data_IF_394525351308
#
_entry.id   IF_394525351308
#
_cell.length_a   1.000
_cell.length_b   1.000
_cell.length_c   1.000
_cell.angle_alpha   90.00
_cell.angle_beta   90.00
_cell.angle_gamma   90.00
#
_symmetry.space_group_name_H-M   'P 1'
#
loop_
_entity.id
_entity.type
_entity.pdbx_description
1 polymer ?
#
# COMPACT_ATOMS: atom_id res chain seq x y z
N UNK A 1 3.39 30.34 28.87
CA UNK A 1 3.14 31.83 28.76
C UNK A 1 3.84 32.43 28.29
N UNK A 2 4.37 32.46 27.52
CA UNK A 2 5.81 33.67 27.10
C UNK A 2 5.35 35.30 27.37
N UNK A 3 6.12 35.79 28.65
CA UNK A 3 5.97 37.33 28.74
C UNK A 3 6.98 37.65 28.21
N UNK A 4 6.41 38.49 26.85
CA UNK A 4 7.51 39.41 25.98
C UNK A 4 7.13 40.73 26.31
N UNK A 5 7.76 41.40 26.83
CA UNK A 5 7.36 43.14 27.13
C UNK A 5 7.53 43.66 25.43
N UNK A 6 6.63 44.51 25.72
CA UNK A 6 6.29 45.64 24.74
C UNK A 6 7.38 45.71 23.58
N UNK A 7 8.84 46.39 24.20
CA UNK A 7 9.64 46.38 23.11
C UNK A 7 9.94 45.56 22.53
N UNK A 8 10.49 44.30 23.04
CA UNK A 8 10.75 43.03 22.34
C UNK A 8 9.40 42.60 21.32
N UNK A 9 8.85 43.13 21.43
CA UNK A 9 7.30 42.84 20.38
C UNK A 9 7.58 43.70 18.99
N UNK A 10 7.78 44.55 19.68
CA UNK A 10 8.05 45.79 18.59
C UNK A 10 9.35 45.61 17.83
N UNK A 11 10.45 45.21 18.57
CA UNK A 11 11.84 44.75 17.84
C UNK A 11 11.15 43.35 16.62
N UNK A 12 10.60 42.63 17.20
CA UNK A 12 10.26 41.78 16.82
C UNK A 12 9.55 41.87 15.30
N UNK A 13 8.06 42.75 15.46
CA UNK A 13 7.52 43.06 14.31
C UNK A 13 8.45 44.25 13.43
N UNK A 14 9.68 44.59 13.74
CA UNK A 14 10.03 45.58 12.80
C UNK A 14 11.48 44.80 12.58
N UNK A 15 11.88 43.57 12.86
CA UNK A 15 12.84 42.67 12.33
C UNK A 15 12.51 42.04 11.21
N UNK A 16 12.70 42.16 9.78
CA UNK A 16 12.61 41.61 8.63
C UNK A 16 13.56 40.49 8.35
N UNK A 17 14.59 39.88 9.54
CA UNK A 17 15.67 38.77 9.86
C UNK A 17 15.20 37.46 10.96
N UNK A 18 15.04 36.67 10.61
CA UNK A 18 14.38 35.73 11.60
C UNK A 18 15.88 35.45 12.74
N UNK A 19 17.17 35.65 12.52
CA UNK A 19 18.45 35.80 13.15
C UNK A 19 18.54 36.60 14.39
N UNK A 20 17.58 38.04 14.20
CA UNK A 20 17.48 38.63 15.07
C UNK A 20 16.46 38.39 16.64
N UNK A 21 15.68 37.74 15.74
CA UNK A 21 14.44 37.08 16.94
C UNK A 21 14.94 36.56 18.29
N UNK A 22 14.46 36.79 19.69
CA UNK A 22 14.94 36.17 20.57
C UNK A 22 14.92 34.75 20.32
N UNK A 23 15.76 33.83 20.61
CA UNK A 23 15.96 32.58 20.77
C UNK A 23 14.42 31.30 21.50
N UNK A 24 14.34 32.45 22.64
CA UNK A 24 13.11 32.18 22.99
C UNK A 24 11.44 32.01 22.53
N UNK A 25 11.53 33.31 21.21
CA UNK A 25 10.25 33.24 20.72
C UNK A 25 10.28 32.61 19.72
N UNK A 26 12.03 31.99 19.18
CA UNK A 26 11.84 31.46 18.00
C UNK A 26 11.16 30.42 17.61
N UNK A 27 10.55 29.43 16.38
CA UNK A 27 9.60 28.47 16.55
C UNK A 27 10.73 27.63 15.59
N UNK A 28 11.59 26.67 15.96
CA UNK A 28 12.60 25.94 14.97
C UNK A 28 11.70 24.61 14.81
N UNK A 29 12.05 23.89 13.66
CA UNK A 29 11.84 22.53 13.20
C UNK A 29 11.62 22.03 14.23
N UNK A 30 12.52 21.60 15.16
CA UNK A 30 12.60 20.70 16.29
C UNK A 30 11.19 20.98 17.42
N UNK A 31 10.86 22.13 17.58
CA UNK A 31 9.85 22.59 18.77
C UNK A 31 8.65 22.12 18.10
N UNK A 32 8.07 22.13 16.43
CA UNK A 32 7.42 21.35 15.90
C UNK A 32 7.31 20.31 16.06
N UNK A 33 8.36 19.45 15.46
CA UNK A 33 8.26 18.32 15.29
C UNK A 33 8.58 17.59 16.86
N UNK A 34 9.06 17.82 17.79
CA UNK A 34 8.66 17.90 19.03
C UNK A 34 7.12 17.35 19.46
N UNK A 35 6.31 18.87 19.64
CA UNK A 35 4.97 19.41 19.92
C UNK A 35 3.94 18.34 18.86
N UNK A 36 4.27 17.89 17.70
CA UNK A 36 3.77 16.52 16.97
C UNK A 36 4.17 15.43 17.75
N UNK A 37 5.21 14.70 17.58
CA UNK A 37 5.69 13.60 18.58
C UNK A 37 4.71 13.68 19.84
N UNK A 38 4.52 14.52 20.53
CA UNK A 38 3.89 14.30 21.51
C UNK A 38 2.11 14.29 21.34
N UNK A 39 1.89 15.07 20.68
CA UNK A 39 0.65 14.83 19.74
C UNK A 39 -0.09 13.83 19.22
N UNK A 40 0.75 12.89 18.18
CA UNK A 40 0.50 11.91 17.85
C UNK A 40 0.59 10.65 19.15
N UNK A 41 1.73 10.77 19.69
CA UNK A 41 1.81 10.06 20.95
C UNK A 41 0.48 9.62 21.99
N UNK A 42 0.16 10.87 22.15
CA UNK A 42 -1.39 11.29 23.14
C UNK A 42 -2.29 10.64 22.53
N UNK A 43 -2.54 10.57 21.02
CA UNK A 43 -3.79 10.09 20.18
C UNK A 43 -3.22 8.50 19.93
N UNK A 44 -2.05 7.91 20.00
CA UNK A 44 -1.38 6.32 19.39
C UNK A 44 -1.25 5.36 21.10
N UNK A 45 -1.35 6.19 21.66
CA UNK A 45 -0.88 5.24 23.36
C UNK A 45 -2.05 5.35 24.09
N UNK A 46 -3.06 4.54 24.01
CA UNK A 46 -4.13 4.42 24.33
C UNK A 46 -3.56 3.49 26.25
N UNK A 47 -2.74 3.15 26.35
CA UNK A 47 -2.05 2.51 27.24
C UNK A 47 -0.96 3.31 27.91
N UNK A 48 -0.12 3.28 28.75
CA UNK A 48 1.23 2.71 29.16
C UNK A 48 1.66 1.81 29.14
N UNK A 49 0.82 0.81 29.51
CA UNK A 49 1.60 -0.50 28.86
C UNK A 49 0.93 -0.90 27.48
N UNK A 50 2.36 -1.52 26.80
CA UNK A 50 2.04 -1.71 25.29
C UNK A 50 0.96 -2.77 24.79
N UNK A 51 1.01 -3.50 25.96
CA UNK A 51 -0.37 -5.04 25.51
C UNK A 51 -1.50 -4.36 25.88
N UNK A 52 -1.60 -3.80 26.60
CA UNK A 52 -2.60 -3.02 26.96
C UNK A 52 -3.39 -1.61 26.08
N UNK A 53 -2.52 -1.30 25.42
CA UNK A 53 -2.45 -0.03 24.19
C UNK A 53 -2.99 -1.01 23.17
N UNK A 54 -2.10 -2.22 22.46
CA UNK A 54 -2.43 -2.94 21.65
C UNK A 54 -3.90 -3.65 21.69
N UNK A 55 -4.13 -4.31 22.74
CA UNK A 55 -5.63 -4.87 23.08
C UNK A 55 -6.45 -3.40 22.86
N UNK A 56 -6.46 -2.23 23.40
CA UNK A 56 -7.53 -1.19 22.98
C UNK A 56 -7.31 -0.94 21.78
N UNK A 57 -6.60 -1.14 20.69
CA UNK A 57 -6.30 -0.96 19.87
C UNK A 57 -7.10 -1.89 18.87
N UNK A 58 -7.22 -3.43 19.18
CA UNK A 58 -7.49 -4.15 18.30
C UNK A 58 -9.97 -4.48 18.68
N UNK A 59 -9.55 -3.35 19.98
CA UNK A 59 -11.11 -3.33 20.07
C UNK A 59 -11.97 -2.21 19.28
N UNK A 60 -11.00 -1.10 19.27
CA UNK A 60 -11.27 0.20 18.36
C UNK A 60 -11.18 -0.35 16.62
N UNK A 61 -10.36 -1.35 16.46
CA UNK A 61 -10.51 -1.71 14.94
C UNK A 61 -11.71 -2.20 15.03
N UNK A 62 -12.35 -3.12 15.63
CA UNK A 62 -13.22 -3.60 15.74
C UNK A 62 -14.51 -3.45 15.65
N UNK A 63 -14.58 -2.16 16.34
CA UNK A 63 -15.71 -1.16 16.75
C UNK A 63 -15.87 -0.37 15.03
N UNK A 64 -15.13 -0.04 14.57
CA UNK A 64 -14.40 0.43 13.21
C UNK A 64 -14.63 -0.52 11.68
N UNK A 65 -15.62 -2.14 12.09
CA UNK A 65 -15.59 -2.87 11.35
C UNK A 65 -14.40 -3.60 10.67
N UNK A 66 -13.13 -3.19 11.28
CA UNK A 66 -11.96 -4.33 10.89
C UNK A 66 -11.41 -5.35 11.58
N UNK A 67 -10.76 -5.98 11.20
CA UNK A 67 -10.72 -7.00 11.81
C UNK A 67 -8.59 -7.09 12.19
N UNK A 68 -8.46 -7.80 13.17
CA UNK A 68 -7.33 -8.00 13.44
C UNK A 68 -6.79 -9.22 14.12
N UNK A 69 -5.61 -9.63 14.22
CA UNK A 69 -5.56 -10.78 15.27
C UNK A 69 -4.02 -10.39 16.36
N UNK A 70 -3.70 -10.82 17.37
CA UNK A 70 -2.64 -10.90 17.93
C UNK A 70 -2.31 -11.94 18.67
N UNK A 71 -1.02 -12.23 18.74
CA UNK A 71 -0.27 -13.24 19.60
C UNK A 71 1.04 -12.88 20.36
N UNK A 72 1.07 -13.49 21.59
CA UNK A 72 2.42 -13.79 22.39
C UNK A 72 2.80 -15.51 21.54
N UNK A 73 4.02 -14.77 21.38
CA UNK A 73 5.40 -15.89 20.74
C UNK A 73 6.33 -16.46 21.57
N UNK A 74 6.26 -16.07 23.30
CA UNK A 74 6.91 -16.45 24.12
C UNK A 74 7.75 -17.91 23.91
N UNK A 75 6.73 -18.91 23.52
CA UNK A 75 7.56 -20.02 23.56
C UNK A 75 8.71 -20.29 21.78
N UNK A 76 8.59 -19.30 21.54
CA UNK A 76 10.00 -18.98 20.12
C UNK A 76 10.72 -18.46 20.57
N UNK A 77 10.48 -17.05 21.49
CA UNK A 77 11.97 -16.06 22.10
C UNK A 77 10.92 -15.32 22.64
N UNK A 78 11.51 -15.01 24.38
CA UNK A 78 10.77 -14.35 25.14
C UNK A 78 10.28 -13.13 24.87
N UNK A 79 9.23 -12.59 25.19
CA UNK A 79 8.51 -11.15 24.64
C UNK A 79 8.02 -11.03 23.37
N UNK A 80 8.72 -12.05 22.46
CA UNK A 80 7.90 -12.32 21.06
C UNK A 80 6.58 -11.94 20.82
N UNK A 81 6.18 -11.47 19.74
CA UNK A 81 5.01 -11.08 19.95
C UNK A 81 4.07 -10.61 18.23
N UNK A 82 3.47 -11.14 17.53
CA UNK A 82 2.69 -10.30 16.56
C UNK A 82 1.49 -9.19 16.71
N UNK A 83 1.26 -8.19 16.07
CA UNK A 83 0.11 -7.39 15.85
C UNK A 83 -0.70 -7.23 14.52
N UNK A 84 -1.41 -7.60 13.81
CA UNK A 84 -2.06 -7.73 12.37
C UNK A 84 -3.41 -7.18 12.70
N UNK A 85 -3.51 -6.12 11.71
CA UNK A 85 -4.69 -5.86 11.36
C UNK A 85 -4.81 -5.59 9.84
N UNK A 86 -6.41 -5.08 9.56
CA UNK A 86 -6.75 -4.44 8.03
C UNK A 86 -8.55 -4.13 8.11
N UNK A 87 -8.66 -3.14 7.63
CA UNK A 87 -9.59 -2.34 7.55
C UNK A 87 -10.76 -3.64 6.64
N UNK A 88 -12.32 -3.31 6.46
CA UNK A 88 -13.11 -4.19 5.63
C UNK A 88 -12.93 -3.72 4.74
N UNK A 89 -12.47 -2.88 3.83
CA UNK A 89 -12.39 -2.41 3.10
C UNK A 89 -11.14 -3.00 2.25
N UNK A 90 -9.69 -3.12 2.96
CA UNK A 90 -8.64 -3.83 2.88
C UNK A 90 -9.17 -5.57 2.45
N UNK A 91 -9.96 -6.25 3.26
CA UNK A 91 -10.30 -7.53 3.27
C UNK A 91 -10.92 -7.74 1.65
N UNK A 92 -11.60 -6.63 1.86
CA UNK A 92 -12.44 -6.76 0.10
C UNK A 92 -11.36 -6.51 -0.82
N UNK A 93 -10.42 -5.62 -1.07
CA UNK A 93 -9.03 -5.93 -2.38
C UNK A 93 -8.30 -6.79 -1.93
N UNK A 94 -8.16 -7.49 -0.75
CA UNK A 94 -7.38 -8.88 -0.80
C UNK A 94 -8.06 -10.01 -1.53
N UNK A 95 -8.97 -10.17 -1.69
CA UNK A 95 -10.01 -11.15 -2.58
C UNK A 95 -10.24 -10.92 -3.96
N UNK A 96 -9.97 -9.23 -4.29
CA UNK A 96 -10.00 -8.46 -5.57
C UNK A 96 -8.96 -9.14 -5.90
N UNK A 97 -7.39 -8.49 -5.36
CA UNK A 97 -6.21 -8.51 -6.31
C UNK A 97 -5.60 -9.36 -5.62
N UNK A 98 -5.63 -9.96 -4.75
CA UNK A 98 -4.60 -11.04 -3.83
C UNK A 98 -3.88 -11.95 -4.69
N UNK A 99 -3.83 -11.99 -5.62
CA UNK A 99 -3.65 -12.84 -7.16
C UNK A 99 -1.80 -12.94 -7.00
N UNK A 100 -1.44 -11.52 -7.16
CA UNK A 100 -0.20 -11.09 -6.93
C UNK A 100 -0.06 -10.31 -5.83
N UNK A 101 0.98 -10.28 -4.73
CA UNK A 101 1.31 -9.59 -3.65
C UNK A 101 2.27 -9.42 -2.96
N UNK A 102 2.97 -7.73 -2.50
CA UNK A 102 4.39 -8.37 -2.21
C UNK A 102 4.51 -8.05 -0.95
N UNK A 103 4.83 -8.31 0.09
CA UNK A 103 5.19 -8.64 1.27
C UNK A 103 6.66 -7.79 1.60
N UNK A 104 6.42 -6.59 2.75
CA UNK A 104 7.60 -5.73 2.86
C UNK A 104 7.84 -5.46 3.83
N UNK A 105 8.88 -5.27 4.70
CA UNK A 105 9.27 -4.69 6.12
C UNK A 105 10.29 -3.79 6.26
N UNK A 106 9.42 -2.75 7.16
CA UNK A 106 10.40 -1.45 7.34
C UNK A 106 10.56 -1.59 8.49
N UNK A 107 11.94 -1.64 8.81
CA UNK A 107 12.90 -1.54 9.97
C UNK A 107 12.78 -0.63 10.74
N UNK A 108 12.53 -0.67 12.27
CA UNK A 108 12.87 0.25 13.17
C UNK A 108 11.33 1.28 13.43
N UNK A 109 10.35 0.81 12.57
CA UNK A 109 9.17 1.85 12.22
C UNK A 109 8.46 2.01 13.64
N UNK A 110 8.74 1.19 14.75
CA UNK A 110 8.00 1.72 16.22
C UNK A 110 9.53 1.24 17.57
N UNK A 111 9.51 1.62 18.84
CA UNK A 111 9.95 0.50 19.49
C UNK A 111 8.94 -0.58 20.51
N UNK A 112 8.88 -1.52 21.04
CA UNK A 112 8.28 -1.63 22.05
C UNK A 112 8.65 -1.53 23.21
N UNK A 113 7.70 -2.12 24.38
CA UNK A 113 7.95 -1.19 25.75
C UNK A 113 8.71 -1.79 26.30
N UNK A 114 9.95 -2.76 26.12
CA UNK A 114 11.09 -2.80 26.82
C UNK A 114 12.27 -1.83 25.33
N UNK A 115 11.89 -1.35 24.56
CA UNK A 115 12.49 -0.22 23.95
C UNK A 115 13.34 -1.05 22.53
N UNK A 116 12.83 -1.99 22.52
CA UNK A 116 13.44 -2.91 21.50
C UNK A 116 12.96 -2.43 19.90
N UNK A 117 13.43 -2.54 18.88
CA UNK A 117 13.26 -2.13 17.31
C UNK A 117 12.35 -2.71 17.13
N UNK A 118 10.61 -2.40 16.57
CA UNK A 118 9.63 -3.10 15.72
C UNK A 118 10.16 -2.72 14.11
N UNK A 119 9.25 -3.84 13.50
CA UNK A 119 9.10 -4.10 12.51
C UNK A 119 7.77 -3.60 12.03
N UNK A 120 7.53 -3.12 10.63
CA UNK A 120 5.85 -2.72 10.60
C UNK A 120 6.23 -3.96 8.92
N UNK A 121 5.72 -5.07 8.68
CA UNK A 121 5.29 -5.50 7.35
C UNK A 121 3.75 -5.42 6.88
N UNK A 122 3.94 -4.85 5.24
CA UNK A 122 2.95 -4.43 4.96
C UNK A 122 2.99 -5.51 3.48
N UNK A 123 1.62 -5.96 3.25
CA UNK A 123 0.98 -6.68 2.53
C UNK A 123 0.38 -5.58 1.75
N UNK A 124 0.91 -5.82 -0.01
CA UNK A 124 0.35 -4.64 -0.93
C UNK A 124 0.23 -5.13 -2.28
N UNK A 125 -0.82 -4.88 -2.74
CA UNK A 125 -1.40 -5.58 -4.29
C UNK A 125 -1.55 -4.26 -5.16
N UNK A 126 -0.87 -4.94 -6.39
CA UNK A 126 -1.12 -3.73 -7.75
C UNK A 126 -2.84 -3.65 -7.53
N UNK A 127 -3.52 -2.56 -7.68
CA UNK A 127 -4.57 -2.06 -8.33
C UNK A 127 -5.16 -2.37 -9.56
N UNK A 128 -5.75 -3.16 -9.95
CA UNK A 128 -6.13 -3.77 -11.89
C UNK A 128 -6.49 -2.31 -12.35
N UNK A 129 -7.40 -1.62 -11.50
CA UNK A 129 -7.91 -0.14 -12.16
C UNK A 129 -6.84 1.32 -12.62
N UNK A 130 -6.03 1.29 -11.39
CA UNK A 130 -4.66 1.81 -11.02
C UNK A 130 -3.43 1.70 -11.74
N UNK A 131 -3.36 0.35 -11.72
CA UNK A 131 -1.97 -0.29 -12.24
C UNK A 131 -0.93 0.71 -10.86
N UNK A 132 -1.50 0.90 -9.35
CA UNK A 132 -0.75 1.50 -7.90
C UNK A 132 -0.82 0.57 -7.11
N UNK A 133 -0.03 0.29 -6.24
CA UNK A 133 0.15 -0.53 -4.89
C UNK A 133 -0.92 -0.11 -4.09
N UNK A 134 -1.58 -1.06 -3.67
CA UNK A 134 -2.68 -0.69 -2.21
C UNK A 134 -2.35 -1.51 -1.37
N UNK A 135 -2.50 -1.26 -0.09
CA UNK A 135 -2.19 -2.10 1.39
C UNK A 135 -3.30 -2.96 1.06
N UNK A 136 -3.38 -4.07 2.04
CA UNK A 136 -4.12 -5.00 1.81
C UNK A 136 -4.21 -5.16 3.56
N UNK A 137 -2.85 -5.33 4.37
CA UNK A 137 -3.03 -5.40 5.61
C UNK A 137 -1.79 -4.92 6.12
N UNK A 138 -1.69 -5.11 7.58
CA UNK A 138 -0.29 -4.73 8.01
C UNK A 138 -0.43 -5.54 9.33
N UNK A 139 1.39 -5.79 9.37
CA UNK A 139 1.62 -6.57 10.58
C UNK A 139 2.59 -5.69 11.66
N UNK A 140 2.88 -5.59 12.96
CA UNK A 140 3.57 -4.91 13.97
C UNK A 140 4.07 -6.32 14.70
N UNK A 141 5.21 -6.15 14.75
CA UNK A 141 6.11 -7.33 15.47
C UNK A 141 7.53 -7.21 16.02
N UNK A 142 8.10 -7.33 17.11
CA UNK A 142 9.65 -6.83 17.38
C UNK A 142 10.82 -8.05 17.20
N UNK A 143 10.44 -8.92 16.19
CA UNK A 143 11.25 -10.07 15.84
C UNK A 143 10.81 -10.38 14.27
N UNK A 144 12.41 -10.56 13.54
CA UNK A 144 12.23 -10.59 12.35
C UNK A 144 11.86 -12.07 12.15
N UNK A 145 11.84 -13.06 12.68
CA UNK A 145 11.70 -14.57 12.84
C UNK A 145 11.03 -14.89 12.07
N UNK A 146 10.72 -16.02 11.45
CA UNK A 146 9.24 -16.60 10.47
C UNK A 146 8.05 -16.74 11.25
N UNK A 147 8.43 -16.64 12.54
CA UNK A 147 6.93 -17.07 13.35
C UNK A 147 5.82 -16.07 13.48
N UNK A 148 6.28 -15.03 13.26
CA UNK A 148 5.21 -13.70 13.30
C UNK A 148 4.67 -13.74 12.00
N UNK A 149 5.27 -14.14 11.04
CA UNK A 149 4.93 -13.92 9.37
C UNK A 149 4.01 -15.09 9.30
N UNK A 150 4.46 -16.41 9.32
CA UNK A 150 3.69 -17.39 9.55
C UNK A 150 2.34 -17.41 9.79
N UNK A 151 2.18 -16.99 11.47
CA UNK A 151 0.73 -17.25 12.17
C UNK A 151 0.26 -15.61 11.40
N UNK A 152 0.34 -14.56 10.67
CA UNK A 152 -0.19 -13.74 10.31
C UNK A 152 -0.34 -14.77 8.98
N UNK A 153 0.33 -15.41 8.02
CA UNK A 153 -0.15 -15.92 7.29
C UNK A 153 -0.91 -16.93 6.83
N UNK A 154 -1.43 -17.59 7.96
CA UNK A 154 -2.43 -18.52 8.86
C UNK A 154 -3.58 -17.63 9.15
N UNK A 155 -3.38 -16.47 9.69
CA UNK A 155 -4.66 -15.61 10.10
C UNK A 155 -5.54 -15.49 8.48
N UNK A 156 -4.75 -14.80 7.98
CA UNK A 156 -5.24 -14.26 6.10
C UNK A 156 -5.75 -16.11 5.27
N UNK A 157 -5.34 -16.62 5.45
CA UNK A 157 -6.00 -18.26 5.11
C UNK A 157 -6.45 -18.70 6.12
N UNK A 158 -6.54 -18.85 7.03
CA UNK A 158 -7.75 -20.11 8.18
C UNK A 158 -9.18 -18.92 8.12
N UNK A 159 -9.12 -17.79 8.39
CA UNK A 159 -9.62 -16.68 9.05
C UNK A 159 -10.55 -15.81 7.97
N UNK A 160 -9.91 -15.53 6.72
CA UNK A 160 -10.34 -14.62 5.84
C UNK A 160 -10.34 -15.63 4.37
N UNK A 161 -10.12 -17.10 4.06
CA UNK A 161 -10.00 -17.55 3.29
C UNK A 161 -9.14 -17.69 2.24
N UNK A 162 -7.89 -16.58 2.69
CA UNK A 162 -7.26 -16.25 1.40
C UNK A 162 -6.33 -17.00 0.91
N UNK A 163 -6.00 -17.31 -0.33
CA UNK A 163 -5.24 -18.52 -0.72
C UNK A 163 -3.98 -17.72 -1.94
N UNK A 164 -3.04 -17.66 -1.45
CA UNK A 164 -2.07 -17.30 -2.17
C UNK A 164 -1.46 -18.01 -3.04
N UNK A 165 -1.23 -17.06 -4.13
CA UNK A 165 -0.78 -17.63 -5.36
C UNK A 165 0.68 -16.93 -5.85
N UNK A 166 0.91 -15.88 -5.88
CA UNK A 166 1.97 -15.37 -6.18
C UNK A 166 2.12 -13.94 -4.95
N UNK A 167 3.37 -14.57 -4.73
CA UNK A 167 4.14 -13.38 -3.65
C UNK A 167 5.57 -12.65 -3.93
N UNK A 168 5.53 -11.45 -3.58
CA UNK A 168 6.77 -10.92 -4.14
C UNK A 168 7.53 -10.46 -2.65
N UNK A 169 8.94 -10.77 -2.20
CA UNK A 169 8.94 -10.49 -0.79
C UNK A 169 10.85 -10.24 -1.71
N UNK A 170 11.46 -9.42 -0.39
CA UNK A 170 13.18 -9.33 -0.46
C UNK A 170 13.31 -10.85 -0.23
N UNK A 171 15.17 -10.88 -0.20
CA UNK A 171 15.80 -12.12 -0.71
C UNK A 171 15.78 -12.64 1.34
N UNK A 172 14.94 -12.88 1.67
CA UNK A 172 14.41 -13.09 3.37
C UNK A 172 14.27 -14.78 3.17
N UNK A 173 14.97 -15.45 3.54
CA UNK A 173 15.07 -17.18 4.50
C UNK A 173 13.71 -17.09 4.75
N UNK A 174 13.52 -16.08 6.15
CA UNK A 174 12.96 -16.35 7.23
C UNK A 174 10.93 -15.73 6.78
N UNK A 175 10.86 -15.09 5.27
CA UNK A 175 9.86 -14.66 4.62
C UNK A 175 9.58 -15.89 3.64
N UNK A 176 10.58 -16.69 3.01
CA UNK A 176 10.58 -18.26 2.27
C UNK A 176 10.23 -19.36 3.14
N UNK A 177 10.99 -19.36 4.46
CA UNK A 177 9.90 -20.19 5.20
C UNK A 177 8.84 -20.23 5.61
N UNK A 178 8.62 -18.84 6.14
CA UNK A 178 7.06 -19.19 6.74
C UNK A 178 6.15 -19.04 5.84
N UNK A 179 6.14 -18.47 4.03
CA UNK A 179 5.27 -18.35 3.30
C UNK A 179 5.64 -20.42 3.38
N UNK A 180 6.23 -20.98 2.74
CA UNK A 180 6.01 -22.16 2.81
C UNK A 180 5.33 -23.42 3.85
N UNK A 181 5.28 -22.55 5.31
CA UNK A 181 4.98 -23.29 6.20
C UNK A 181 3.60 -23.00 6.59
N UNK A 182 3.04 -21.85 6.21
CA UNK A 182 1.48 -20.89 6.02
C UNK A 182 0.72 -21.84 4.68
N UNK A 183 0.99 -21.98 3.44
CA UNK A 183 0.33 -22.50 2.51
C UNK A 183 0.45 -23.83 1.55
N UNK A 184 1.79 -24.67 3.27
CA UNK A 184 2.32 -26.04 2.45
C UNK A 184 2.89 -26.21 1.38
N UNK A 185 3.04 -25.06 1.00
CA UNK A 185 4.25 -25.76 -0.46
C UNK A 185 5.26 -26.45 0.17
N UNK A 186 5.39 -27.87 -0.98
CA UNK A 186 6.66 -28.23 -0.48
C UNK A 186 7.33 -27.93 -1.64
N UNK A 187 8.74 -27.66 -0.98
CA UNK A 187 9.94 -27.15 -1.96
C UNK A 187 9.83 -26.65 -3.21
N UNK A 188 10.17 -25.10 -3.08
CA UNK A 188 10.19 -24.57 -3.83
C UNK A 188 9.04 -23.96 -5.27
N UNK A 189 7.52 -24.10 -4.74
CA UNK A 189 6.67 -23.76 -6.00
C UNK A 189 5.64 -22.39 -5.26
N UNK A 190 6.09 -21.41 -4.55
CA UNK A 190 5.19 -20.01 -4.96
C UNK A 190 6.59 -19.97 -5.95
N UNK A 191 6.04 -18.81 -7.04
CA UNK A 191 6.80 -18.61 -7.60
C UNK A 191 7.30 -16.69 -7.24
N UNK A 192 8.24 -16.78 -6.58
CA UNK A 192 8.51 -16.17 -5.54
C UNK A 192 9.64 -15.13 -6.26
N UNK A 193 8.89 -13.81 -6.85
CA UNK A 193 10.00 -13.24 -7.79
C UNK A 193 10.50 -12.23 -6.76
N UNK A 194 11.75 -12.05 -6.34
CA UNK A 194 12.37 -11.92 -5.79
C UNK A 194 13.00 -10.43 -6.34
N UNK A 195 12.37 -9.59 -5.53
CA UNK A 195 12.86 -7.85 -5.70
C UNK A 195 13.98 -7.46 -5.93
N UNK A 196 14.22 -6.63 -6.60
CA UNK A 196 15.64 -5.66 -6.90
C UNK A 196 15.84 -4.72 -6.52
N UNK A 197 15.43 -4.63 -4.63
CA UNK A 197 16.35 -3.37 -4.17
C UNK A 197 17.21 -2.98 -3.82
N UNK A 198 18.31 -3.47 -4.17
CA UNK A 198 19.64 -3.16 -4.19
C UNK A 198 20.43 -2.53 -5.47
N UNK A 199 19.80 -2.57 -6.49
CA UNK A 199 20.47 -1.37 -7.42
C UNK A 199 21.11 -0.26 -7.04
N UNK A 200 21.72 -0.45 -5.87
CA UNK A 200 22.52 0.84 -5.45
C UNK A 200 23.61 1.07 -5.33
N UNK A 201 23.95 0.99 -7.26
CA UNK A 201 25.81 1.41 -7.50
C UNK A 201 25.56 2.70 -6.47
N UNK A 202 26.76 2.38 -5.80
CA UNK A 202 27.16 3.52 -4.59
C UNK A 202 28.27 4.22 -5.71
N UNK A 203 28.01 5.03 -5.85
CA UNK A 203 28.91 6.10 -6.53
C UNK A 203 30.19 5.96 -5.49
N UNK A 204 31.20 5.81 -5.86
CA UNK A 204 32.54 5.80 -5.57
C UNK A 204 32.79 7.68 -5.44
N UNK A 205 32.33 8.31 -6.65
CA UNK A 205 32.53 9.72 -7.36
C UNK A 205 31.38 10.23 -6.28
N UNK A 206 31.53 11.32 -5.37
CA UNK A 206 30.75 12.27 -4.77
C UNK A 206 30.15 13.57 -4.93
N UNK A 207 30.53 13.46 -6.56
CA UNK A 207 30.43 14.59 -7.19
C UNK A 207 29.37 14.39 -8.61
N UNK A 208 28.91 13.21 -8.35
CA UNK A 208 27.72 12.92 -9.67
C UNK A 208 26.40 13.65 -9.00
N UNK A 209 25.45 14.21 -9.73
CA UNK A 209 24.29 14.64 -9.93
C UNK A 209 23.37 13.79 -8.93
N UNK A 210 22.39 14.17 -8.70
CA UNK A 210 21.16 12.95 -8.45
C UNK A 210 20.59 12.59 -9.87
N UNK A 211 20.02 13.51 -10.67
CA UNK A 211 19.87 13.23 -11.97
C UNK A 211 21.23 12.12 -13.26
N UNK A 212 22.53 12.46 -12.65
CA UNK A 212 23.13 11.25 -13.76
C UNK A 212 22.79 9.97 -12.78
N UNK A 213 22.76 10.16 -11.70
CA UNK A 213 22.25 8.79 -10.57
C UNK A 213 21.35 8.09 -10.68
N UNK A 214 20.42 8.98 -10.95
CA UNK A 214 19.17 8.18 -11.40
C UNK A 214 19.18 7.60 -13.05
N UNK A 215 19.32 8.16 -13.99
CA UNK A 215 19.60 8.09 -15.66
C UNK A 215 20.67 6.71 -15.12
N UNK A 216 21.39 6.41 -14.88
CA UNK A 216 22.49 5.41 -14.49
C UNK A 216 21.73 3.83 -14.21
N UNK A 217 21.12 4.51 -13.10
CA UNK A 217 20.06 3.19 -12.22
C UNK A 217 18.61 2.72 -13.32
N UNK A 218 17.88 3.60 -14.06
CA UNK A 218 17.37 3.48 -15.00
C UNK A 218 17.69 2.50 -16.35
N UNK A 219 18.84 3.02 -16.90
CA UNK A 219 19.55 1.84 -17.69
C UNK A 219 20.06 0.84 -17.64
N UNK A 220 20.63 1.06 -15.90
CA UNK A 220 20.83 -1.05 -15.88
C UNK A 220 19.35 -0.95 -15.57
N UNK A 221 18.38 -1.18 -15.14
CA UNK A 221 16.91 -1.43 -15.03
C UNK A 221 16.72 -1.65 -16.63
N UNK A 222 16.77 -1.39 -17.92
CA UNK A 222 16.00 -1.38 -18.58
C UNK A 222 16.86 -2.89 -19.49
N UNK A 223 18.53 -2.83 -19.13
CA UNK A 223 19.26 -4.04 -19.45
C UNK A 223 18.58 -5.29 -18.83
N UNK A 224 18.26 -4.79 -17.23
CA UNK A 224 17.69 -6.04 -16.73
C UNK A 224 16.45 -6.96 -17.27
N UNK A 225 15.74 -5.39 -17.44
CA UNK A 225 14.24 -5.66 -17.78
C UNK A 225 14.15 -6.49 -19.01
N UNK A 226 15.30 -6.23 -20.20
CA UNK A 226 15.29 -7.13 -21.44
C UNK A 226 16.00 -8.72 -21.27
N UNK A 227 16.71 -9.03 -20.11
CA UNK A 227 16.45 -10.03 -19.73
C UNK A 227 15.60 -10.71 -19.08
N UNK A 228 14.92 -10.34 -18.24
CA UNK A 228 13.63 -10.44 -17.86
C UNK A 228 12.80 -10.94 -19.17
N UNK A 229 12.13 -10.38 -20.42
CA UNK A 229 11.21 -10.21 -21.00
C UNK A 229 11.88 -11.21 -22.37
N UNK A 230 13.30 -11.70 -22.17
CA UNK A 230 14.05 -12.68 -23.34
C UNK A 230 12.83 -13.64 -23.52
N UNK A 231 12.48 -14.16 -24.80
CA UNK A 231 11.60 -14.79 -25.04
C UNK A 231 12.40 -16.16 -25.32
N UNK A 232 13.97 -16.07 -25.58
CA UNK A 232 14.38 -17.26 -25.30
C UNK A 232 15.85 -17.58 -24.95
N UNK A 233 16.72 -18.94 -24.53
CA UNK A 233 17.89 -19.07 -24.09
C UNK A 233 19.13 -17.68 -24.68
N UNK A 234 18.76 -17.98 -25.97
CA UNK A 234 19.82 -16.96 -26.47
C UNK A 234 19.45 -15.64 -26.55
N UNK A 235 18.78 -15.16 -26.62
CA UNK A 235 17.77 -13.74 -26.39
C UNK A 235 18.43 -13.15 -25.17
N UNK A 236 18.12 -14.06 -23.37
CA UNK A 236 18.59 -13.74 -22.67
C UNK A 236 20.02 -13.74 -22.84
N UNK A 237 20.78 -14.61 -23.15
CA UNK A 237 22.67 -14.10 -23.75
C UNK A 237 22.96 -13.61 -24.13
N UNK A 238 22.18 -12.50 -25.14
CA UNK A 238 22.99 -11.43 -25.94
C UNK A 238 22.11 -10.31 -24.93
N UNK A 239 21.26 -10.29 -24.34
CA UNK A 239 20.76 -9.16 -23.27
C UNK A 239 21.75 -9.36 -22.10
N UNK A 240 22.14 -10.38 -21.57
CA UNK A 240 23.00 -10.32 -20.45
C UNK A 240 24.66 -9.94 -20.80
N UNK A 241 24.83 -10.50 -22.19
CA UNK A 241 26.15 -9.65 -22.52
C UNK A 241 25.94 -8.32 -22.72
N UNK A 242 24.90 -7.42 -22.93
CA UNK A 242 24.74 -6.30 -23.16
C UNK A 242 25.03 -5.94 -21.71
N UNK A 243 24.31 -6.14 -20.40
CA UNK A 243 24.62 -5.98 -19.22
C UNK A 243 25.92 -6.21 -18.63
N UNK A 244 26.47 -7.19 -18.77
CA UNK A 244 28.08 -7.22 -18.50
C UNK A 244 28.92 -6.71 -19.15
N UNK A 245 28.92 -5.94 -20.39
CA UNK A 245 29.66 -4.90 -20.91
C UNK A 245 29.46 -3.40 -20.58
N UNK A 246 27.69 -3.30 -20.39
CA UNK A 246 28.01 -2.07 -19.71
C UNK A 246 28.31 -1.79 -18.37
N UNK A 247 28.40 -3.00 -17.33
CA UNK A 247 28.66 -2.79 -15.92
C UNK A 247 30.44 -3.06 -16.15
N UNK A 248 31.25 -3.83 -17.25
CA UNK A 248 32.10 -3.18 -17.39
C UNK A 248 32.69 -1.98 -17.56
N UNK A 249 31.89 -1.25 -18.62
CA UNK A 249 32.42 -0.20 -19.19
C UNK A 249 31.98 1.20 -17.89
N UNK A 250 31.44 0.85 -17.29
CA UNK A 250 30.84 1.81 -15.73
C UNK A 250 31.32 1.65 -14.54
N UNK A 251 32.09 0.51 -14.62
CA UNK A 251 32.90 0.60 -13.43
C UNK A 251 34.24 1.04 -12.62
N UNK A 252 34.93 2.09 -13.68
CA UNK A 252 35.57 3.23 -12.89
C UNK A 252 35.18 4.35 -12.66
N UNK A 253 33.44 4.32 -12.97
CA UNK A 253 33.16 5.70 -12.50
C UNK A 253 31.81 5.14 -11.40
N UNK A 254 31.16 3.92 -11.36
CA UNK A 254 30.07 3.49 -10.57
C UNK A 254 30.16 2.77 -9.82
N UNK A 255 31.76 1.92 -9.67
CA UNK A 255 31.28 0.46 -8.56
C UNK A 255 30.82 -0.59 -9.52
N UNK A 256 30.32 -1.21 -10.47
CA UNK A 256 29.30 -1.81 -11.32
C UNK A 256 29.69 -2.80 -11.11
N UNK A 257 30.97 -3.54 -11.24
CA UNK A 257 31.23 -4.68 -10.80
C UNK A 257 31.07 -4.88 -9.61
N UNK A 258 30.70 -4.50 -8.61
CA UNK A 258 29.64 -4.82 -7.61
C UNK A 258 28.50 -5.35 -7.84
N UNK A 259 27.95 -4.56 -8.67
CA UNK A 259 26.24 -4.60 -8.95
C UNK A 259 26.48 -6.00 -10.11
N UNK A 260 27.39 -6.61 -10.99
CA UNK A 260 27.54 -7.20 -11.29
C UNK A 260 27.86 -8.70 -10.36
N UNK A 261 28.85 -8.59 -10.24
CA UNK A 261 28.70 -10.10 -8.53
C UNK A 261 27.80 -9.88 -8.26
N UNK A 262 26.97 -9.41 -7.59
CA UNK A 262 25.93 -9.36 -6.56
C UNK A 262 24.72 -10.39 -8.04
N UNK A 263 24.72 -9.33 -9.16
CA UNK A 263 23.77 -9.76 -9.90
C UNK A 263 23.86 -11.34 -10.45
N UNK A 264 25.26 -11.77 -10.60
CA UNK A 264 25.83 -13.33 -10.88
C UNK A 264 25.34 -14.03 -9.98
N UNK A 265 25.64 -13.74 -8.51
CA UNK A 265 25.87 -14.67 -7.77
C UNK A 265 24.17 -14.90 -7.28
N UNK A 266 23.13 -13.49 -6.96
CA UNK A 266 21.66 -13.90 -6.77
C UNK A 266 20.53 -13.33 -7.79
N UNK A 267 20.93 -13.43 -9.02
CA UNK A 267 19.98 -13.11 -10.22
C UNK A 267 20.47 -14.35 -11.15
N UNK A 268 21.84 -14.28 -12.05
CA UNK A 268 21.68 -15.26 -12.87
C UNK A 268 22.15 -16.63 -12.93
N UNK A 269 22.40 -16.92 -11.60
CA UNK A 269 22.18 -18.38 -11.11
C UNK A 269 20.66 -18.99 -10.74
N UNK A 270 19.72 -18.22 -10.56
CA UNK A 270 18.66 -18.81 -10.45
C UNK A 270 17.43 -17.83 -12.00
N UNK A 271 18.02 -17.66 -12.61
CA UNK A 271 17.65 -17.06 -14.26
C UNK A 271 16.00 -18.05 -14.59
N UNK A 272 15.70 -19.37 -14.14
CA UNK A 272 14.92 -19.79 -14.90
C UNK A 272 13.69 -19.46 -13.70
N UNK A 273 13.72 -19.04 -12.38
CA UNK A 273 12.98 -18.33 -11.77
C UNK A 273 12.53 -17.04 -12.45
N UNK A 274 12.47 -16.18 -12.60
CA UNK A 274 12.64 -15.22 -12.86
C UNK A 274 12.38 -14.17 -14.90
N UNK A 275 12.87 -15.44 -15.58
CA UNK A 275 12.94 -15.12 -16.66
C UNK A 275 12.46 -15.65 -17.93
N UNK A 276 11.55 -14.94 -18.78
CA UNK A 276 10.66 -15.80 -19.89
C UNK A 276 11.61 -16.70 -20.46
N UNK A 277 12.56 -16.36 -20.93
CA UNK A 277 13.32 -17.40 -21.48
C UNK A 277 13.09 -18.73 -21.00
N UNK A 278 13.30 -19.55 -19.67
CA UNK A 278 13.60 -20.21 -18.97
C UNK A 278 11.89 -20.92 -18.53
N UNK A 279 10.61 -19.56 -18.73
CA UNK A 279 9.51 -19.81 -18.19
C UNK A 279 9.06 -20.69 -19.84
N UNK A 280 9.68 -22.47 -19.70
CA UNK A 280 8.84 -23.21 -20.54
C UNK A 280 7.90 -22.84 -21.01
N UNK A 281 7.82 -22.29 -22.37
CA UNK A 281 6.18 -22.60 -23.22
C UNK A 281 6.03 -23.92 -22.74
N UNK A 282 5.45 -24.32 -21.98
CA UNK A 282 5.06 -25.52 -20.90
C UNK A 282 4.76 -26.60 -22.62
N UNK A 283 5.68 -27.56 -22.34
CA UNK A 283 5.92 -28.28 -23.75
C UNK A 283 4.93 -29.16 -23.15
N UNK A 284 4.21 -29.33 -22.34
CA UNK A 284 3.28 -29.96 -21.45
C UNK A 284 1.71 -29.34 -21.84
N UNK A 285 1.76 -27.98 -21.52
CA UNK A 285 0.69 -27.40 -21.94
C UNK A 285 0.49 -27.26 -23.71
N UNK A 286 1.29 -26.79 -24.16
CA UNK A 286 1.36 -27.41 -25.85
C UNK A 286 0.79 -28.62 -26.36
N UNK A 287 1.83 -29.72 -25.59
CA UNK A 287 1.54 -31.28 -25.93
C UNK A 287 -0.21 -31.74 -25.16
N UNK A 288 -1.05 -30.53 -24.17
CA UNK A 288 -2.00 -30.84 -24.43
C UNK A 288 -3.12 -30.08 -25.24
N UNK A 289 -2.62 -29.52 -26.29
CA UNK A 289 -3.33 -28.74 -27.27
C UNK A 289 -3.31 -30.32 -28.69
N UNK A 290 -4.10 -30.64 -28.91
CA UNK A 290 -4.34 -31.37 -29.90
C UNK A 290 -3.73 -31.00 -31.61
N UNK A 291 -4.65 -30.03 -31.80
CA UNK A 291 -5.26 -29.40 -32.98
C UNK A 291 -5.79 -28.60 -32.90
N UNK A 292 -5.96 -27.38 -34.01
CA UNK A 292 -6.71 -26.44 -34.04
C UNK A 292 -7.71 -26.61 -35.60
N UNK A 293 -9.02 -26.49 -35.45
CA UNK A 293 -10.13 -26.69 -36.87
C UNK A 293 -10.37 -25.22 -36.85
N UNK A 294 -10.10 -24.03 -37.54
CA UNK A 294 -10.71 -22.95 -37.62
C UNK A 294 -11.22 -21.95 -36.26
N UNK A 295 -12.42 -22.42 -35.72
CA UNK A 295 -12.43 -21.71 -34.83
C UNK A 295 -12.68 -22.29 -33.54
N UNK A 296 -12.03 -23.39 -33.45
CA UNK A 296 -12.39 -24.94 -32.73
C UNK A 296 -10.66 -24.64 -32.26
N UNK A 297 -10.34 -24.91 -30.86
CA UNK A 297 -9.21 -25.65 -30.19
C UNK A 297 -9.09 -27.07 -29.72
N UNK A 298 -8.66 -27.74 -29.98
CA UNK A 298 -8.84 -29.20 -29.04
C UNK A 298 -7.74 -29.77 -28.29
N UNK A 299 -7.87 -29.44 -27.21
CA UNK A 299 -7.98 -29.98 -26.00
C UNK A 299 -7.65 -31.17 -25.24
N UNK A 300 -6.51 -31.77 -24.40
CA UNK A 300 -6.82 -33.14 -24.42
C UNK A 300 -7.27 -33.16 -22.37
N UNK A 301 -7.88 -34.04 -22.14
CA UNK A 301 -8.66 -34.24 -20.87
C UNK A 301 -7.25 -34.12 -19.58
N UNK A 302 -7.41 -33.65 -18.84
CA UNK A 302 -6.45 -33.34 -17.49
C UNK A 302 -6.60 -34.26 -17.06
N UNK A 303 -7.55 -35.36 -16.65
CA UNK A 303 -8.11 -36.26 -16.24
C UNK A 303 -7.70 -37.65 -16.38
N UNK A 304 -7.12 -37.80 -17.97
CA UNK A 304 -7.11 -38.99 -18.50
C UNK A 304 -6.23 -38.59 -19.61
N UNK A 305 -5.08 -38.15 -19.53
CA UNK A 305 -4.55 -37.75 -20.77
C UNK A 305 -4.01 -38.96 -21.96
N UNK A 306 -4.17 -40.02 -21.62
CA UNK A 306 -3.43 -41.40 -21.71
C UNK A 306 -5.14 -41.51 -22.83
N UNK A 307 -6.15 -41.70 -22.60
CA UNK A 307 -7.18 -42.01 -23.49
C UNK A 307 -7.74 -41.32 -24.37
N UNK A 308 -6.95 -40.32 -24.76
CA UNK A 308 -7.73 -39.77 -26.13
C UNK A 308 -8.90 -38.95 -25.79
N UNK A 309 -9.38 -38.88 -24.76
CA UNK A 309 -10.15 -37.46 -24.11
C UNK A 309 -9.96 -36.54 -24.82
N UNK A 310 -10.59 -36.00 -25.89
CA UNK A 310 -10.25 -34.01 -26.18
C UNK A 310 -11.14 -33.49 -26.49
N UNK A 311 -11.36 -32.18 -25.50
CA UNK A 311 -12.41 -31.20 -25.64
C UNK A 311 -12.06 -30.23 -26.53
N UNK A 312 -13.11 -29.74 -27.11
CA UNK A 312 -13.40 -28.61 -28.02
C UNK A 312 -13.52 -27.33 -26.93
N UNK A 313 -12.67 -26.25 -27.41
CA UNK A 313 -12.79 -25.05 -26.85
C UNK A 313 -13.05 -24.28 -28.19
N UNK A 314 -14.61 -23.46 -28.30
CA UNK A 314 -14.71 -22.42 -29.37
C UNK A 314 -14.11 -21.36 -28.83
N UNK A 315 -13.45 -20.08 -29.74
CA UNK A 315 -13.32 -19.38 -29.94
C UNK A 315 -14.82 -18.41 -30.92
N UNK A 316 -14.91 -17.02 -29.88
CA UNK A 316 -15.48 -16.25 -31.20
C UNK A 316 -14.20 -15.44 -31.51
N UNK A 317 -14.24 -15.53 -32.98
CA UNK A 317 -12.97 -14.86 -33.61
C UNK A 317 -13.11 -13.41 -34.19
N UNK A 318 -14.74 -12.75 -33.87
CA UNK A 318 -14.89 -11.07 -34.15
C UNK A 318 -14.84 -10.57 -32.92
N UNK A 319 -14.87 -11.28 -32.04
CA UNK A 319 -14.54 -10.71 -30.71
C UNK A 319 -13.43 -11.30 -29.91
N UNK A 320 -12.45 -11.87 -30.47
CA UNK A 320 -11.29 -12.56 -29.54
C UNK A 320 -11.55 -12.78 -28.36
N UNK A 321 -12.11 -13.52 -28.14
CA UNK A 321 -12.17 -14.06 -26.65
C UNK A 321 -12.97 -15.79 -26.96
N UNK A 322 -13.02 -16.67 -25.76
CA UNK A 322 -13.47 -18.05 -25.96
C UNK A 322 -14.49 -18.10 -25.25
N UNK A 323 -15.70 -18.72 -25.94
CA UNK A 323 -17.48 -19.21 -25.98
C UNK A 323 -17.81 -19.93 -25.02
N UNK A 324 -16.84 -20.64 -25.21
CA UNK A 324 -17.55 -22.39 -24.68
C UNK A 324 -16.35 -23.46 -24.76
N UNK A 325 -16.61 -24.03 -23.77
CA UNK A 325 -15.91 -25.79 -23.81
C UNK A 325 -16.89 -26.69 -23.97
N UNK A 326 -16.32 -27.71 -24.49
CA UNK A 326 -17.44 -29.33 -24.41
C UNK A 326 -17.20 -29.95 -23.14
N UNK A 327 -16.38 -29.72 -22.21
CA UNK A 327 -16.27 -30.45 -21.19
C UNK A 327 -17.58 -30.52 -19.97
N UNK A 328 -17.72 -31.36 -19.47
CA UNK A 328 -18.69 -31.01 -18.29
C UNK A 328 -19.05 -30.17 -17.53
N UNK A 329 -17.67 -29.73 -16.74
CA UNK A 329 -17.78 -28.63 -16.25
C UNK A 329 -18.10 -27.07 -16.34
N UNK A 330 -17.57 -26.92 -17.69
CA UNK A 330 -18.13 -26.15 -18.64
C UNK A 330 -19.52 -26.08 -18.52
N UNK A 331 -20.30 -26.70 -19.21
CA UNK A 331 -21.52 -27.39 -19.74
C UNK A 331 -22.57 -27.05 -18.03
N UNK A 332 -21.90 -27.72 -17.12
CA UNK A 332 -23.05 -27.56 -15.58
C UNK A 332 -22.77 -26.33 -14.61
N UNK A 333 -21.29 -25.38 -14.85
CA UNK A 333 -21.18 -24.15 -13.91
C UNK A 333 -21.32 -22.77 -14.73
N UNK A 334 -21.07 -23.45 -15.93
CA UNK A 334 -21.09 -21.73 -16.84
C UNK A 334 -20.35 -21.05 -16.73
N UNK A 335 -19.09 -21.21 -16.15
CA UNK A 335 -17.84 -20.49 -15.99
C UNK A 335 -16.65 -20.92 -17.11
N UNK A 336 -15.41 -19.87 -17.28
CA UNK A 336 -14.22 -20.58 -17.63
C UNK A 336 -13.60 -22.20 -17.03
N UNK A 337 -13.54 -22.94 -17.35
CA UNK A 337 -13.03 -24.20 -17.27
C UNK A 337 -12.01 -24.59 -17.68
N UNK A 338 -10.76 -25.59 -16.92
CA UNK A 338 -9.58 -25.60 -17.02
C UNK A 338 -8.90 -25.60 -18.14
N UNK A 339 -9.76 -25.95 -19.33
CA UNK A 339 -9.41 -26.25 -20.56
C UNK A 339 -9.58 -24.74 -21.33
N UNK A 340 -10.17 -23.63 -20.56
CA UNK A 340 -10.52 -22.69 -21.45
C UNK A 340 -9.12 -21.62 -20.56
N UNK A 341 -8.66 -21.77 -19.72
CA UNK A 341 -7.40 -21.36 -18.89
C UNK A 341 -6.43 -21.96 -19.30
N UNK A 342 -6.30 -23.19 -19.94
CA UNK A 342 -5.25 -23.69 -20.62
C UNK A 342 -5.41 -23.19 -22.79
N UNK A 343 -5.92 -22.78 -22.99
CA UNK A 343 -6.07 -22.05 -24.19
C UNK A 343 -5.97 -20.63 -24.31
N UNK A 344 -6.15 -19.90 -23.03
CA UNK A 344 -5.73 -18.53 -22.73
C UNK A 344 -4.40 -18.45 -22.60
N UNK A 345 -3.94 -19.21 -21.52
CA UNK A 345 -2.47 -19.21 -21.53
C UNK A 345 -1.66 -19.83 -22.74
N UNK A 346 -2.30 -20.52 -23.60
CA UNK A 346 -1.10 -20.49 -24.30
C UNK A 346 -1.31 -19.60 -25.97
N UNK A 347 -2.39 -19.19 -26.08
CA UNK A 347 -2.89 -18.05 -27.35
C UNK A 347 -3.20 -16.92 -26.91
N UNK A 348 -3.31 -16.37 -25.71
CA UNK A 348 -3.38 -15.30 -25.34
C UNK A 348 -4.78 -14.94 -25.53
N UNK A 349 -5.70 -15.54 -25.98
CA UNK A 349 -7.17 -15.25 -26.02
C UNK A 349 -8.08 -15.40 -25.18
N UNK A 350 -8.58 -14.27 -24.67
CA UNK A 350 -9.49 -13.68 -23.91
C UNK A 350 -10.34 -14.29 -23.23
N UNK A 351 -11.10 -14.59 -21.66
CA UNK A 351 -11.61 -15.14 -21.00
C UNK A 351 -13.11 -14.53 -20.65
N UNK A 352 -12.72 -13.44 -20.66
CA UNK A 352 -14.21 -12.68 -20.54
C UNK A 352 -14.25 -11.82 -21.76
N UNK A 353 -15.86 -12.08 -21.68
CA UNK A 353 -16.81 -11.31 -22.81
C UNK A 353 -16.80 -10.06 -23.07
N UNK A 354 -15.71 -8.96 -24.26
CA UNK A 354 -15.66 -7.47 -23.95
C UNK A 354 -17.24 -7.32 -24.01
N UNK A 355 -17.59 -6.28 -22.77
CA UNK A 355 -19.07 -5.51 -22.79
C UNK A 355 -19.28 -4.83 -23.76
N UNK A 356 -19.85 -4.96 -24.82
CA UNK A 356 -20.24 -4.07 -26.02
C UNK A 356 -20.48 -2.92 -25.47
N UNK A 357 -19.71 -1.75 -25.74
CA UNK A 357 -20.22 0.07 -25.61
C UNK A 357 -21.31 0.04 -25.67
N UNK A 358 -22.16 0.15 -24.70
CA UNK A 358 -24.01 0.49 -24.93
C UNK A 358 -23.66 1.68 -25.47
N UNK A 359 -23.99 2.37 -26.61
CA UNK A 359 -24.17 3.79 -27.15
C UNK A 359 -25.60 4.43 -26.76
N UNK A 360 -25.43 4.83 -25.61
CA UNK A 360 -26.76 5.13 -25.10
C UNK A 360 -27.32 6.48 -25.65
N UNK A 361 -28.41 5.96 -26.42
CA UNK A 361 -28.89 7.09 -27.24
C UNK A 361 -29.93 7.70 -26.13
N UNK A 362 -29.71 9.08 -25.64
CA UNK A 362 -30.65 9.43 -24.91
C UNK A 362 -31.84 9.82 -25.55
N UNK A 363 -33.02 9.56 -24.65
CA UNK A 363 -34.54 10.02 -24.97
C UNK A 363 -34.89 11.26 -24.97
N UNK A 364 -35.64 12.08 -25.99
CA UNK A 364 -35.86 13.10 -25.77
C UNK A 364 -36.47 14.13 -25.09
N UNK A 365 -35.90 15.57 -24.15
CA UNK A 365 -36.78 16.36 -23.61
C UNK A 365 -37.98 16.49 -23.71
N UNK A 366 -38.93 16.60 -22.74
CA UNK A 366 -40.29 17.01 -23.23
C UNK A 366 -40.29 18.84 -22.49
N UNK A 367 -41.50 19.34 -23.35
CA UNK A 367 -41.60 21.13 -23.55
C UNK A 367 -42.32 21.63 -22.12
N UNK A 368 -42.23 22.90 -22.21
CA UNK A 368 -42.02 23.66 -21.42
C UNK A 368 -43.33 24.03 -20.77
N UNK A 369 -43.81 24.38 -19.43
CA UNK A 369 -44.50 25.07 -19.15
C UNK A 369 -46.24 25.38 -19.15
N UNK A 370 -46.98 26.45 -18.60
CA UNK A 370 -46.49 27.18 -17.22
C UNK A 370 -47.04 26.61 -15.84
N UNK A 371 -46.91 27.52 -14.95
CA UNK A 371 -47.77 27.82 -13.60
C UNK A 371 -49.15 28.36 -13.80
N UNK A 372 -49.86 28.51 -13.25
CA UNK A 372 -49.99 29.67 -12.38
C UNK A 372 -50.62 29.15 -10.57
N UNK A 373 -50.20 30.11 -9.95
CA UNK A 373 -50.55 30.49 -8.68
C UNK A 373 -51.38 30.02 -7.68
N UNK A 374 -50.86 30.40 -6.49
CA UNK A 374 -51.29 30.73 -5.04
C UNK A 374 -53.05 30.23 -4.92
N UNK A 375 -52.82 29.68 -3.37
CA UNK A 375 -53.36 30.47 -2.38
C UNK A 375 -53.57 29.02 -1.27
N UNK A 376 -53.22 29.44 0.30
CA UNK A 376 -53.46 29.62 1.43
C UNK A 376 -54.24 28.11 1.83
N UNK A 377 -54.15 28.09 2.91
CA UNK A 377 -55.01 27.89 4.23
C UNK A 377 -53.82 27.26 5.42
N UNK A 378 -53.78 28.27 6.18
CA UNK A 378 -53.07 27.64 7.64
C UNK A 378 -54.55 26.80 8.69
N UNK A 379 -54.41 26.18 9.89
CA UNK A 379 -54.39 25.30 10.44
C UNK A 379 -53.43 25.45 11.70
N UNK A 380 -53.63 26.31 12.34
CA UNK A 380 -52.64 26.08 13.78
C UNK A 380 -53.11 25.30 15.10
N UNK A 381 -52.49 24.68 16.15
CA UNK A 381 -53.13 24.34 17.32
C UNK A 381 -53.49 22.99 17.69
N UNK A 382 -53.04 22.39 18.86
CA UNK A 382 -52.17 22.60 19.89
C UNK A 382 -51.41 21.59 20.50
N UNK A 383 -50.49 22.23 21.06
CA UNK A 383 -49.43 21.81 22.18
C UNK A 383 -49.89 20.20 23.26
N UNK A 384 -49.46 19.58 23.02
CA UNK A 384 -48.78 19.04 24.92
C UNK A 384 -47.00 18.80 24.57
N UNK A 385 -46.46 19.58 25.91
CA UNK A 385 -44.76 19.60 26.18
C UNK A 385 -44.75 18.35 27.17
N UNK A 386 -43.86 17.59 26.65
CA UNK A 386 -42.68 17.20 27.34
C UNK A 386 -41.17 17.56 27.10
N UNK A 387 -40.54 17.84 28.06
CA UNK A 387 -39.40 18.50 27.92
C UNK A 387 -38.41 17.72 28.53
N UNK A 388 -37.31 17.18 27.71
CA UNK A 388 -36.26 17.13 28.24
C UNK A 388 -35.13 17.30 27.17
N UNK A 389 -34.34 18.36 27.81
CA UNK A 389 -33.21 19.07 27.01
C UNK A 389 -32.21 18.27 27.38
N UNK A 390 -31.42 17.85 26.58
CA UNK A 390 -29.85 17.22 26.37
C UNK A 390 -28.84 18.10 25.23
N UNK A 391 -29.04 19.31 25.35
CA UNK A 391 -27.92 20.13 24.50
C UNK A 391 -26.49 20.07 24.80
N UNK A 392 -26.37 18.68 24.41
CA UNK A 392 -24.66 18.73 24.69
C UNK A 392 -24.15 18.90 23.22
N UNK A 393 -23.41 20.47 23.42
CA UNK A 393 -22.82 20.97 22.03
C UNK A 393 -21.86 19.94 21.21
N UNK A 394 -22.20 19.33 20.04
CA UNK A 394 -21.20 18.78 19.60
C UNK A 394 -20.78 20.06 18.49
N UNK A 395 -19.54 20.25 18.37
CA UNK A 395 -18.75 20.88 17.49
C UNK A 395 -17.88 20.35 16.28
N UNK A 396 -18.18 20.58 15.32
CA UNK A 396 -17.90 19.14 14.33
C UNK A 396 -16.65 18.88 13.89
N UNK A 397 -16.72 17.67 13.25
CA UNK A 397 -15.31 17.11 12.67
C UNK A 397 -15.27 18.01 12.11
N UNK A 398 -15.83 18.90 11.06
CA UNK A 398 -15.13 20.20 10.62
C UNK A 398 -14.05 21.45 11.13
N UNK A 399 -13.98 20.60 12.47
CA UNK A 399 -13.21 21.50 12.91
C UNK A 399 -11.70 21.03 12.70
N UNK A 400 -12.19 19.81 13.24
CA UNK A 400 -10.70 19.06 13.00
C UNK A 400 -9.98 18.81 11.40
N UNK A 401 -11.37 18.64 11.04
CA UNK A 401 -10.89 18.41 8.90
C UNK A 401 -10.20 19.83 8.88
N UNK A 402 -10.86 21.28 9.47
CA UNK A 402 -10.21 22.25 8.92
C UNK A 402 -8.68 22.56 9.55
N UNK A 403 -8.57 22.00 10.44
CA UNK A 403 -7.09 21.69 10.99
C UNK A 403 -6.52 21.18 10.30
N UNK A 404 -6.85 19.82 9.94
CA UNK A 404 -6.00 19.03 8.77
C UNK A 404 -5.17 19.25 7.33
N UNK A 405 -6.72 19.94 7.01
CA UNK A 405 -6.34 20.57 5.69
C UNK A 405 -5.67 21.87 5.76
N UNK A 406 -5.84 23.27 6.92
CA UNK A 406 -4.91 23.92 7.05
C UNK A 406 -3.41 23.49 6.90
N UNK A 407 -3.33 21.93 7.81
CA UNK A 407 -1.57 21.69 7.74
C UNK A 407 -1.16 20.82 6.75
N UNK A 408 -2.08 20.35 6.10
CA UNK A 408 -1.54 19.74 4.55
C UNK A 408 -1.20 20.70 3.60
N UNK A 409 -2.34 22.09 3.93
CA UNK A 409 -1.46 23.16 2.79
C UNK A 409 -0.43 23.77 3.51
N UNK A 410 -0.07 23.94 4.55
CA UNK A 410 1.56 24.16 5.22
C UNK A 410 2.19 23.40 5.12
N UNK A 411 2.45 21.70 4.93
CA UNK A 411 3.32 21.28 4.37
C UNK A 411 3.73 21.38 2.75
N UNK A 412 2.52 21.29 1.91
CA UNK A 412 2.51 21.70 0.92
C UNK A 412 3.54 22.58 0.32
N UNK A 413 2.89 24.41 1.26
CA UNK A 413 3.66 25.18 1.16
C UNK A 413 5.36 25.38 1.34
N UNK A 414 5.54 24.49 2.82
CA UNK A 414 6.93 24.30 3.42
C UNK A 414 7.41 23.63 2.64
N UNK A 415 6.52 22.85 1.77
CA UNK A 415 7.76 21.96 0.84
C UNK A 415 7.98 22.40 -0.21
N UNK A 416 7.51 23.48 -1.18
CA UNK A 416 7.48 24.60 -2.20
C UNK A 416 8.45 25.31 -1.17
N UNK A 417 8.64 25.81 -0.08
CA UNK A 417 9.82 26.38 0.59
C UNK A 417 11.15 25.73 0.83
N UNK A 418 11.57 24.49 0.77
CA UNK A 418 12.49 23.88 0.38
C UNK A 418 13.76 24.07 -0.14
N UNK A 419 13.19 24.58 -1.33
CA UNK A 419 13.84 24.69 -2.34
C UNK A 419 14.67 26.01 -1.97
N UNK A 420 14.08 27.41 -1.33
CA UNK A 420 14.51 28.76 -1.21
C UNK A 420 15.35 28.54 0.50
N UNK A 421 16.11 29.30 0.00
CA UNK A 421 16.76 29.64 1.34
C UNK A 421 16.71 30.22 2.59
N UNK A 422 15.65 31.36 2.70
CA UNK A 422 14.61 32.03 3.28
C UNK A 422 13.01 31.45 2.98
N UNK A 423 12.24 31.18 4.62
CA UNK A 423 11.05 31.45 4.13
C UNK A 423 10.39 33.09 4.54
N UNK A 424 9.77 34.02 3.79
CA UNK A 424 8.98 34.97 4.13
C UNK A 424 8.37 35.41 5.45
N UNK A 425 8.77 35.97 6.35
CA UNK A 425 8.31 36.57 7.55
C UNK A 425 6.41 36.66 7.69
N UNK A 426 6.07 37.06 6.41
CA UNK A 426 4.53 37.05 6.29
C UNK A 426 3.55 35.89 6.52
N UNK A 427 4.57 34.88 5.57
CA UNK A 427 3.95 33.07 6.02
C UNK A 427 4.14 32.80 6.93
N UNK A 428 5.00 33.16 7.80
CA UNK A 428 5.38 32.43 9.37
C UNK A 428 4.83 33.45 10.28
N UNK A 429 4.02 34.67 10.19
CA UNK A 429 3.38 35.69 10.50
C UNK A 429 1.98 35.00 10.84
N UNK A 430 1.56 34.87 9.36
CA UNK A 430 0.29 34.06 9.11
C UNK A 430 0.10 32.59 9.93
N UNK A 431 1.28 31.41 9.71
CA UNK A 431 0.97 30.53 10.42
C UNK A 431 0.77 30.36 12.00
N UNK A 432 1.77 31.41 12.69
CA UNK A 432 1.49 31.88 13.77
C UNK A 432 0.06 32.29 14.74
N UNK A 433 -0.32 33.10 13.93
CA UNK A 433 -2.02 33.69 14.05
C UNK A 433 -2.99 32.55 13.75
N UNK A 434 -2.91 31.50 12.89
CA UNK A 434 -3.67 30.55 12.48
C UNK A 434 -3.36 29.24 13.87
N UNK A 435 -2.34 29.06 14.08
CA UNK A 435 -1.99 28.12 14.73
C UNK A 435 -2.26 28.59 16.82
N UNK A 436 -1.94 29.85 16.72
CA UNK A 436 -2.55 30.97 18.05
C UNK A 436 -4.02 30.41 18.28
N UNK A 437 -4.97 30.83 17.04
CA UNK A 437 -6.35 30.85 16.94
C UNK A 437 -6.65 29.14 17.24
N UNK A 438 -5.62 28.66 16.30
CA UNK A 438 -6.32 27.29 17.08
C UNK A 438 -5.97 26.50 18.85
N UNK A 439 -4.96 26.91 18.97
CA UNK A 439 -3.92 26.74 20.27
C UNK A 439 -5.90 27.51 21.43
N UNK A 440 -6.32 29.07 20.94
CA UNK A 440 -6.89 29.40 21.81
C UNK A 440 -8.62 28.67 21.85
N UNK A 441 -8.81 28.18 20.35
CA UNK A 441 -10.19 27.83 20.93
C UNK A 441 -10.07 26.14 22.14
N UNK A 442 -8.34 25.26 21.32
CA UNK A 442 -8.59 24.16 22.44
C UNK A 442 -8.32 25.05 23.98
N UNK A 443 -8.01 25.65 24.08
CA UNK A 443 -7.70 26.69 25.63
C UNK A 443 -9.00 26.94 26.24
N UNK A 444 -10.52 27.28 25.24
CA UNK A 444 -11.65 27.23 26.15
C UNK A 444 -12.22 26.11 26.25
N UNK A 445 -11.79 25.34 25.54
CA UNK A 445 -12.22 23.74 25.81
C UNK A 445 -11.78 23.41 27.08
N UNK A 446 -10.67 23.21 27.11
CA UNK A 446 -10.08 22.66 28.60
C UNK A 446 -10.63 23.73 29.88
N UNK A 447 -11.30 24.84 29.73
CA UNK A 447 -11.89 25.47 31.12
C UNK A 447 -13.21 25.56 30.75
N UNK A 448 -14.16 23.97 30.01
CA UNK A 448 -15.54 24.46 30.37
C UNK A 448 -15.52 22.79 30.75
N UNK A 449 -14.98 22.06 30.69
CA UNK A 449 -14.75 20.50 30.76
C UNK A 449 -14.49 20.29 32.60
N UNK A 450 -14.18 20.71 33.37
CA UNK A 450 -13.73 20.54 35.03
C UNK A 450 -14.86 20.15 36.10
N UNK A 451 -14.50 18.64 36.28
CA UNK A 451 -14.80 18.16 36.75
C UNK A 451 -13.68 17.82 38.13
N UNK A 452 -13.57 17.38 39.31
CA UNK A 452 -12.17 17.79 39.82
C UNK A 452 -11.32 16.75 40.35
N UNK A 453 -10.01 17.09 39.96
CA UNK A 453 -8.70 16.55 40.31
C UNK A 453 -7.70 17.37 40.02
N UNK A 454 -7.21 18.45 40.41
CA UNK A 454 -6.16 19.61 40.90
C UNK A 454 -4.92 18.08 41.62
N UNK A 455 -4.07 17.81 40.45
CA UNK A 455 -2.66 17.61 40.62
C UNK A 455 -1.70 18.72 40.09
N UNK A 456 -1.37 19.71 40.93
CA UNK A 456 -0.11 20.74 40.53
C UNK A 456 1.05 20.04 40.51
N UNK A 457 1.29 20.12 39.36
CA UNK A 457 2.72 20.07 38.87
C UNK A 457 3.62 21.54 38.83
N UNK A 458 4.36 21.65 39.28
CA UNK A 458 5.50 22.70 40.00
C UNK A 458 6.60 22.11 38.75
N UNK A 459 6.51 23.48 38.35
CA UNK A 459 8.02 23.51 37.36
C UNK A 459 9.57 23.15 37.30
#
# INVERSE_FOLDING_TARGET
MLRLDKDILENILDSEDYDQLPQSVRIDYQHVYYAMKIHLRRQSQFDPSMVTSLEKWGAKIMQERGYYTSKNLDRFEEGMFFFAFMSQWQLKLLKENGDLVCLDSTHKSCMDGAKHDCYLYTLVARCTTTGKGKPLGWMITNSQAQYPILYWLKWLKDEHGYILSRVMIDDSDTEIIAINKAYNYVNDDPSTNIFIDKLTAKTSNPQKTLREKKAMREHALSLMMNMMRAETPLDFDLEHEKFETWCIDADDEWDSDRLYLYFEREFLSKREKWSQAWHTINEEAYAMIVGQEGDIIKVLSFTDPDESTVYDVLINVDDDFLESCTCLDQQTNKSPCKHMYLVNRVFNISLIRPQASSSSSLPPSPPSSPSPSSSQQQQQRVDVMDTNSETGGDLSQEAIDRFVDSFELLKIEAKKTVNKKHVPVAVINRLAIQFQEATNEMRSWNSSTSGPSRMQIRY
#
